data_IF_752459792255
#
_entry.id   IF_752459792255
#
_cell.length_a   1.000
_cell.length_b   1.000
_cell.length_c   1.000
_cell.angle_alpha   90.00
_cell.angle_beta   90.00
_cell.angle_gamma   90.00
#
_symmetry.space_group_name_H-M   'P 1'
#
loop_
_entity.id
_entity.type
_entity.pdbx_description
1 polymer ?
#
# COMPACT_ATOMS: atom_id res chain seq x y z
N UNK A 1 -29.09 -23.41 44.61
CA UNK A 1 -27.97 -23.78 43.53
C UNK A 1 -27.98 -23.83 42.44
N UNK A 2 -29.44 -24.24 41.86
CA UNK A 2 -29.60 -23.89 40.55
C UNK A 2 -30.10 -22.56 39.81
N UNK A 3 -30.25 -21.54 40.31
CA UNK A 3 -29.89 -20.28 40.37
C UNK A 3 -28.90 -19.43 39.61
N UNK A 4 -27.55 -20.56 40.71
CA UNK A 4 -26.22 -19.96 40.32
C UNK A 4 -25.48 -20.48 39.08
N UNK A 5 -26.04 -21.67 38.81
CA UNK A 5 -26.01 -22.40 37.92
C UNK A 5 -26.06 -21.78 36.22
N UNK A 6 -27.70 -21.64 36.33
CA UNK A 6 -28.60 -20.75 35.45
C UNK A 6 -27.72 -19.43 34.98
N UNK A 7 -27.34 -18.84 35.90
CA UNK A 7 -26.18 -17.54 35.58
C UNK A 7 -25.22 -17.71 35.17
N UNK A 8 -24.48 -18.96 35.49
CA UNK A 8 -22.97 -19.34 34.96
C UNK A 8 -23.02 -19.24 33.75
N UNK A 9 -23.64 -20.33 33.25
CA UNK A 9 -24.15 -20.40 31.73
C UNK A 9 -24.74 -19.39 31.66
N UNK A 10 -25.36 -18.57 31.52
CA UNK A 10 -25.75 -17.85 30.89
C UNK A 10 -24.76 -16.52 30.38
N UNK A 11 -24.07 -16.42 31.46
CA UNK A 11 -22.91 -15.75 31.46
C UNK A 11 -21.60 -16.48 30.16
N UNK A 12 -21.72 -17.50 30.41
CA UNK A 12 -20.58 -17.96 29.62
C UNK A 12 -21.25 -18.04 28.57
N UNK A 13 -22.21 -17.99 28.07
CA UNK A 13 -23.01 -18.22 26.37
C UNK A 13 -23.09 -16.72 25.88
N UNK A 14 -22.83 -15.73 26.99
CA UNK A 14 -22.89 -14.06 26.58
C UNK A 14 -21.41 -13.30 26.19
N UNK A 15 -20.56 -14.27 27.14
CA UNK A 15 -18.80 -13.94 26.83
C UNK A 15 -18.75 -14.68 25.18
N UNK A 16 -18.85 -15.98 24.90
CA UNK A 16 -18.62 -16.62 23.64
C UNK A 16 -19.52 -15.87 22.43
N UNK A 17 -20.70 -15.57 22.29
CA UNK A 17 -21.50 -14.36 21.94
C UNK A 17 -20.35 -12.96 21.59
N UNK A 18 -19.85 -12.65 22.56
CA UNK A 18 -19.27 -11.51 22.59
C UNK A 18 -18.13 -11.22 21.48
N UNK A 19 -17.21 -12.66 21.63
CA UNK A 19 -15.94 -13.12 21.35
C UNK A 19 -16.25 -13.55 19.83
N UNK A 20 -17.28 -14.37 19.62
CA UNK A 20 -17.37 -14.53 18.09
C UNK A 20 -17.68 -13.36 17.08
N UNK A 21 -18.75 -12.49 17.94
CA UNK A 21 -18.98 -10.86 17.11
C UNK A 21 -17.49 -10.05 16.86
N UNK A 22 -16.82 -9.74 17.67
CA UNK A 22 -15.82 -9.38 17.61
C UNK A 22 -14.89 -9.89 16.59
N UNK A 23 -14.97 -11.08 16.68
CA UNK A 23 -13.81 -12.17 15.37
C UNK A 23 -14.48 -11.95 14.47
N UNK A 24 -15.55 -11.89 14.26
CA UNK A 24 -16.42 -11.62 12.71
C UNK A 24 -15.98 -10.22 12.25
N UNK A 25 -16.23 -8.89 13.10
CA UNK A 25 -15.95 -7.79 13.18
C UNK A 25 -14.41 -7.62 12.49
N UNK A 26 -13.83 -7.83 13.39
CA UNK A 26 -11.64 -7.85 13.02
C UNK A 26 -11.81 -8.50 11.16
N UNK A 27 -12.35 -9.69 10.71
CA UNK A 27 -12.33 -10.38 9.61
C UNK A 27 -12.85 -9.68 8.49
N UNK A 28 -13.82 -8.87 8.80
CA UNK A 28 -14.82 -7.90 8.01
C UNK A 28 -13.27 -6.35 7.61
N UNK A 29 -12.98 -6.30 8.60
CA UNK A 29 -12.23 -5.04 8.84
C UNK A 29 -10.41 -5.31 8.11
N UNK A 30 -10.46 -6.34 7.99
CA UNK A 30 -9.17 -7.41 7.64
C UNK A 30 -9.59 -7.21 6.19
N UNK A 31 -10.17 -8.09 5.59
CA UNK A 31 -10.69 -8.13 4.01
C UNK A 31 -10.78 -6.83 3.25
N UNK A 32 -11.56 -5.86 4.21
CA UNK A 32 -11.40 -4.51 3.49
C UNK A 32 -10.32 -3.31 2.93
N UNK A 33 -9.36 -3.97 4.18
CA UNK A 33 -8.44 -3.67 4.28
C UNK A 33 -7.12 -4.15 3.24
N UNK A 34 -7.62 -5.04 2.76
CA UNK A 34 -6.45 -5.83 2.14
C UNK A 34 -7.16 -5.60 0.53
N UNK A 35 -8.30 -5.76 0.44
CA UNK A 35 -9.06 -4.93 -0.93
C UNK A 35 -8.69 -3.60 -1.13
N UNK A 36 -8.66 -2.83 -0.39
CA UNK A 36 -8.35 -1.49 -0.43
C UNK A 36 -6.43 -1.68 -1.06
N UNK A 37 -5.80 -1.65 -0.04
CA UNK A 37 -4.57 -2.22 -0.61
C UNK A 37 -4.14 -2.70 -1.54
N UNK A 38 -4.68 -3.53 -2.28
CA UNK A 38 -5.04 -4.23 -3.39
C UNK A 38 -5.05 -3.44 -4.47
N UNK A 39 -6.15 -2.21 -4.13
CA UNK A 39 -6.50 -1.60 -5.49
C UNK A 39 -5.45 -0.24 -5.48
N UNK A 40 -5.00 0.39 -4.28
CA UNK A 40 -4.07 1.21 -4.58
C UNK A 40 -2.59 0.98 -5.55
N UNK A 41 -2.19 -0.28 -4.90
CA UNK A 41 -1.19 -1.46 -5.93
C UNK A 41 -1.51 -1.19 -7.03
N UNK A 42 -2.87 -1.64 -7.67
CA UNK A 42 -2.94 -1.62 -9.24
C UNK A 42 -2.76 -0.25 -9.48
N UNK A 43 -3.72 0.40 -8.75
CA UNK A 43 -3.36 2.34 -9.63
C UNK A 43 -2.24 2.84 -9.44
N UNK A 44 -1.03 2.37 -8.30
CA UNK A 44 -0.12 2.36 -8.72
C UNK A 44 0.71 2.10 -10.09
N UNK A 45 0.09 1.01 -10.57
CA UNK A 45 0.72 0.02 -11.37
C UNK A 45 0.53 1.10 -12.92
N UNK A 46 -0.86 1.84 -12.89
CA UNK A 46 -1.64 2.80 -13.78
C UNK A 46 -2.39 3.73 -13.35
N UNK A 47 -1.80 4.64 -13.23
CA UNK A 47 -2.00 6.15 -12.16
C UNK A 47 -2.94 6.49 -12.74
N UNK A 48 -2.83 6.67 -14.07
CA UNK A 48 -4.01 7.65 -14.82
C UNK A 48 -5.44 7.43 -15.30
N UNK A 49 -5.71 5.61 -14.66
CA UNK A 49 -6.64 5.05 -14.73
C UNK A 49 -8.02 5.38 -13.93
N UNK A 50 -8.57 5.80 -14.65
CA UNK A 50 -9.75 6.60 -13.95
C UNK A 50 -10.78 5.84 -13.28
N UNK A 51 -10.83 4.34 -13.65
CA UNK A 51 -11.72 3.45 -13.45
C UNK A 51 -11.09 2.58 -12.10
N UNK A 52 -9.56 2.48 -11.82
CA UNK A 52 -9.07 2.11 -10.51
C UNK A 52 -8.69 3.01 -9.66
N UNK A 53 -9.34 4.10 -10.38
CA UNK A 53 -9.53 5.73 -9.25
C UNK A 53 -10.67 5.72 -8.59
N UNK A 54 -11.27 4.95 -8.93
CA UNK A 54 -13.18 5.35 -8.63
C UNK A 54 -13.15 3.77 -7.91
N UNK A 55 -12.33 2.64 -8.17
CA UNK A 55 -12.41 1.47 -7.14
C UNK A 55 -11.67 1.53 -5.81
N UNK A 56 -10.50 2.19 -5.89
CA UNK A 56 -9.81 2.83 -4.82
C UNK A 56 -10.65 3.42 -4.05
N UNK A 57 -11.26 4.60 -4.58
CA UNK A 57 -12.02 5.20 -3.55
C UNK A 57 -13.25 4.76 -2.97
N UNK A 58 -13.73 3.91 -3.82
CA UNK A 58 -15.52 3.24 -3.08
C UNK A 58 -14.67 1.97 -1.75
N UNK A 59 -12.97 1.69 -2.19
CA UNK A 59 -13.17 0.37 -1.08
C UNK A 59 -12.16 1.00 0.22
N UNK A 60 -11.82 2.23 -0.06
CA UNK A 60 -11.34 3.04 0.79
C UNK A 60 -12.44 3.92 1.82
N UNK A 61 -13.70 3.93 0.92
CA UNK A 61 -15.18 4.59 1.73
C UNK A 61 -15.26 3.10 2.69
N UNK A 62 -15.77 1.81 2.18
CA UNK A 62 -15.92 0.86 2.70
C UNK A 62 -15.40 0.14 4.10
N UNK A 63 -13.35 0.64 3.78
CA UNK A 63 -13.17 0.44 4.73
C UNK A 63 -12.73 1.87 6.19
N UNK A 64 -13.16 3.00 5.74
CA UNK A 64 -13.14 3.63 6.62
C UNK A 64 -14.60 3.40 7.57
N UNK A 65 -15.33 3.08 6.57
CA UNK A 65 -16.26 3.10 7.63
C UNK A 65 -16.76 1.78 8.60
N UNK A 66 -16.00 0.93 8.24
CA UNK A 66 -16.16 -0.40 9.37
C UNK A 66 -14.88 -0.18 10.06
N UNK A 67 -13.84 0.77 10.28
CA UNK A 67 -12.95 1.22 10.78
C UNK A 67 -13.47 1.91 12.16
N UNK A 68 -15.11 2.39 11.78
CA UNK A 68 -15.71 3.90 12.91
C UNK A 68 -17.13 3.31 13.33
N UNK A 69 -16.70 1.81 13.12
CA UNK A 69 -18.20 0.81 13.40
C UNK A 69 -19.28 0.92 12.98
N UNK A 70 -19.26 1.19 11.44
CA UNK A 70 -20.09 1.93 10.81
C UNK A 70 -20.97 2.85 10.87
N UNK A 71 -20.17 3.97 11.41
CA UNK A 71 -20.71 4.87 11.84
C UNK A 71 -20.71 5.83 10.25
N UNK A 72 -20.78 5.45 9.19
CA UNK A 72 -20.61 6.52 7.96
C UNK A 72 -18.83 6.67 7.76
N UNK A 73 -19.01 7.38 6.43
CA UNK A 73 -17.63 8.04 5.84
C UNK A 73 -17.55 9.69 6.08
N UNK A 74 -16.47 10.41 6.84
CA UNK A 74 -16.57 12.05 7.09
C UNK A 74 -16.00 12.21 6.45
N UNK A 75 -16.14 13.52 6.14
CA UNK A 75 -15.15 14.60 5.20
C UNK A 75 -13.60 14.13 5.60
N UNK A 76 -13.28 14.10 6.71
CA UNK A 76 -11.70 13.76 7.23
C UNK A 76 -11.18 12.50 6.40
N UNK A 77 -12.27 11.87 6.72
CA UNK A 77 -12.15 9.78 6.50
C UNK A 77 -11.70 10.07 4.38
N UNK A 78 -12.73 11.08 3.92
CA UNK A 78 -12.64 11.17 2.27
C UNK A 78 -11.16 11.79 2.10
N UNK A 79 -10.76 13.08 2.81
CA UNK A 79 -9.87 13.74 2.69
C UNK A 79 -8.44 12.55 3.18
N UNK A 80 -8.49 11.50 3.60
CA UNK A 80 -7.35 10.48 3.87
C UNK A 80 -7.27 9.52 3.20
N UNK A 81 -8.19 9.14 2.40
CA UNK A 81 -8.60 8.49 1.42
C UNK A 81 -8.27 9.30 0.15
N UNK A 82 -8.47 10.25 -0.32
CA UNK A 82 -7.69 10.75 -1.88
C UNK A 82 -6.49 10.96 -0.92
N UNK A 83 -5.89 11.24 0.00
CA UNK A 83 -4.27 11.67 0.20
C UNK A 83 -3.51 10.63 -0.33
N UNK A 84 -4.24 9.09 0.42
CA UNK A 84 -3.60 7.49 -0.02
C UNK A 84 -3.65 7.54 -1.32
N UNK A 85 -4.50 7.90 -2.48
CA UNK A 85 -4.74 7.32 -4.10
C UNK A 85 -3.34 8.25 -4.34
N UNK A 86 -3.47 9.78 -3.83
CA UNK A 86 -3.03 10.84 -4.63
C UNK A 86 -1.46 10.65 -4.17
N UNK A 87 -1.00 10.00 -3.28
CA UNK A 87 0.35 9.27 -2.96
C UNK A 87 1.02 7.96 -3.72
N UNK A 88 -0.10 7.01 -3.87
CA UNK A 88 -0.30 6.24 -4.52
C UNK A 88 0.38 6.30 -5.96
N UNK A 89 -0.31 7.54 -6.70
CA UNK A 89 0.11 7.82 -7.85
C UNK A 89 1.36 8.73 -8.32
N UNK A 90 1.37 9.41 -7.20
CA UNK A 90 2.64 10.24 -6.83
C UNK A 90 4.11 9.56 -7.17
N UNK A 91 4.26 8.43 -6.22
CA UNK A 91 5.10 7.67 -6.62
C UNK A 91 5.08 7.12 -7.87
N UNK A 92 4.31 6.79 -8.58
CA UNK A 92 4.15 6.16 -9.82
C UNK A 92 5.06 6.99 -11.22
N UNK A 93 4.64 8.34 -11.13
CA UNK A 93 5.36 9.79 -11.49
C UNK A 93 6.98 9.05 -11.37
N UNK A 94 7.32 9.36 -10.40
CA UNK A 94 8.92 9.44 -10.08
C UNK A 94 9.52 8.31 -10.33
N UNK A 95 9.06 7.21 -10.20
CA UNK A 95 9.40 6.22 -11.33
C UNK A 95 9.11 5.68 -12.50
N UNK A 96 8.43 5.89 -12.94
CA UNK A 96 7.96 6.41 -14.19
C UNK A 96 9.48 7.29 -15.45
N UNK A 97 9.40 8.49 -14.34
CA UNK A 97 10.36 9.61 -14.88
C UNK A 97 12.06 8.67 -15.14
N UNK A 98 12.27 8.02 -13.85
CA UNK A 98 13.50 7.45 -13.74
C UNK A 98 14.15 6.43 -14.74
N UNK A 99 12.48 6.27 -15.06
CA UNK A 99 13.10 4.30 -16.10
C UNK A 99 12.43 5.30 -17.55
N UNK A 100 12.19 5.77 -18.02
CA UNK A 100 12.10 6.86 -19.32
C UNK A 100 13.64 7.54 -19.28
N UNK A 101 14.22 8.25 -18.33
CA UNK A 101 15.83 8.65 -18.05
C UNK A 101 16.83 7.69 -18.63
N UNK A 102 16.32 6.45 -17.93
CA UNK A 102 17.59 5.54 -18.73
C UNK A 102 17.54 4.86 -19.67
N UNK A 103 15.94 5.14 -20.54
CA UNK A 103 16.03 4.37 -21.86
C UNK A 103 16.56 5.28 -22.65
N UNK A 104 16.27 6.65 -22.61
CA UNK A 104 16.94 7.74 -23.42
C UNK A 104 18.40 7.63 -23.44
N UNK A 105 19.14 7.17 -22.32
CA UNK A 105 20.46 7.50 -22.35
C UNK A 105 21.57 6.82 -22.64
N UNK A 106 22.32 6.95 -23.59
CA UNK A 106 23.32 6.05 -24.07
C UNK A 106 24.11 4.96 -23.00
N UNK A 107 24.47 3.56 -23.32
CA UNK A 107 25.63 3.23 -22.73
C UNK A 107 26.31 3.57 -21.90
N UNK A 108 27.15 5.21 -23.16
CA UNK A 108 28.21 5.96 -22.63
C UNK A 108 27.86 7.02 -21.77
N UNK A 109 26.52 7.40 -21.93
CA UNK A 109 26.38 8.45 -20.65
C UNK A 109 26.28 7.76 -19.32
N UNK A 110 24.98 6.41 -19.47
CA UNK A 110 25.22 5.64 -18.44
C UNK A 110 26.61 6.18 -17.37
N UNK A 111 28.03 5.19 -18.22
CA UNK A 111 28.93 4.48 -17.61
C UNK A 111 29.48 5.59 -17.11
N UNK A 112 29.81 7.37 -17.72
CA UNK A 112 29.56 8.80 -17.77
C UNK A 112 29.36 9.08 -16.25
N UNK A 113 27.98 8.68 -15.78
CA UNK A 113 27.48 9.32 -14.25
C UNK A 113 28.42 8.23 -13.79
N UNK A 114 28.41 7.05 -13.96
CA UNK A 114 28.82 6.05 -12.90
C UNK A 114 30.25 6.64 -12.11
N UNK A 115 30.95 7.09 -13.00
CA UNK A 115 32.13 7.32 -13.17
C UNK A 115 32.04 8.85 -12.25
N UNK A 116 31.31 9.50 -12.40
CA UNK A 116 31.00 10.88 -11.52
C UNK A 116 30.69 10.55 -10.25
N UNK A 117 29.66 9.83 -9.86
CA UNK A 117 29.45 9.38 -8.76
C UNK A 117 30.19 8.33 -7.91
N UNK A 118 31.12 7.75 -8.59
CA UNK A 118 32.04 7.35 -8.15
C UNK A 118 33.43 8.19 -7.33
N UNK A 119 33.59 9.19 -8.42
CA UNK A 119 34.94 9.97 -8.15
C UNK A 119 34.33 11.39 -6.87
N UNK A 120 33.09 11.31 -6.76
CA UNK A 120 32.23 12.03 -5.91
C UNK A 120 31.81 11.07 -4.05
N UNK A 121 32.77 9.97 -3.88
CA UNK A 121 32.90 9.25 -3.27
C UNK A 121 31.63 8.81 -2.72
N UNK A 122 30.20 8.84 -3.61
CA UNK A 122 28.67 8.29 -3.39
C UNK A 122 29.11 6.87 -3.33
N UNK A 123 29.81 6.24 -3.81
CA UNK A 123 30.11 4.91 -4.49
C UNK A 123 31.08 4.40 -3.79
N UNK A 124 30.97 2.66 -3.19
CA UNK A 124 32.37 2.26 -2.99
C UNK A 124 32.85 1.49 -4.30
N UNK A 125 34.54 1.23 -4.36
CA UNK A 125 34.74 0.46 -5.57
C UNK A 125 34.15 -0.89 -6.15
N UNK A 126 33.49 -1.41 -4.26
CA UNK A 126 32.81 -2.63 -4.75
C UNK A 126 31.52 -2.51 -6.08
N UNK A 127 30.55 -1.12 -5.15
CA UNK A 127 29.27 -0.73 -5.68
C UNK A 127 29.57 -0.73 -7.36
N UNK A 128 30.71 0.41 -7.09
CA UNK A 128 30.88 1.05 -8.79
C UNK A 128 31.39 -0.25 -9.52
N UNK A 129 31.88 -1.39 -9.25
CA UNK A 129 32.64 -2.41 -10.42
C UNK A 129 31.19 -3.51 -10.61
N UNK A 130 30.19 -3.65 -9.61
CA UNK A 130 29.00 -4.07 -9.78
C UNK A 130 28.15 -3.21 -10.94
N UNK A 131 27.57 -2.11 -11.02
CA UNK A 131 26.93 -1.50 -11.50
C UNK A 131 28.27 -1.08 -13.25
N UNK A 132 29.30 -0.78 -12.81
CA UNK A 132 29.88 -0.78 -14.30
C UNK A 132 29.13 -2.33 -15.06
N UNK A 133 29.59 -3.99 -14.53
CA UNK A 133 29.06 -4.61 -15.02
C UNK A 133 27.74 -4.58 -15.66
N UNK A 134 26.45 -4.63 -15.14
CA UNK A 134 25.12 -4.61 -15.22
C UNK A 134 25.04 -3.65 -16.15
N UNK A 135 25.62 -2.59 -16.51
CA UNK A 135 25.32 -1.66 -17.58
C UNK A 135 25.94 -2.20 -19.13
N UNK A 136 27.08 -3.06 -18.75
CA UNK A 136 27.57 -3.68 -19.77
C UNK A 136 27.01 -4.90 -20.31
N UNK A 137 26.57 -6.00 -19.26
CA UNK A 137 25.96 -7.14 -20.06
C UNK A 137 24.73 -6.64 -20.22
N UNK A 138 24.43 -5.09 -20.24
CA UNK A 138 22.93 -4.68 -21.21
C UNK A 138 22.73 -4.19 -22.60
N UNK A 139 24.46 -4.81 -22.81
CA UNK A 139 24.37 -4.52 -24.50
C UNK A 139 24.24 -5.49 -25.19
#
# INVERSE_FOLDING_TARGET
MEYLYLTIIVSFVAVAIAIAYQAAQQRQRQAAKEAYHRSLSRLRNDPNNASLRRVALELGRVYSNLTRNHKGVTLFDEVAVKNDIDAACAGAVTMAQSARQLDGQSVQERLARLDDLSKSGMLTDAEYNEQRKRILDSI
#
